data_IF_406414490269
#
_entry.id   IF_406414490269
#
_cell.length_a   1.000
_cell.length_b   1.000
_cell.length_c   1.000
_cell.angle_alpha   90.00
_cell.angle_beta   90.00
_cell.angle_gamma   90.00
#
_symmetry.space_group_name_H-M   'P 1'
#
loop_
_entity.id
_entity.type
_entity.pdbx_description
1 polymer ?
#
# COMPACT_ATOMS: atom_id res chain seq x y z
N UNK A 1 -10.05 -13.50 16.45
CA UNK A 1 -9.73 -12.04 16.93
C UNK A 1 -10.27 -11.73 17.74
N UNK A 2 -9.99 -11.78 19.04
CA UNK A 2 -11.10 -11.51 20.57
C UNK A 2 -10.99 -9.98 20.84
N UNK A 3 -10.42 -9.02 20.10
CA UNK A 3 -10.18 -7.56 20.90
C UNK A 3 -10.14 -6.68 19.80
N UNK A 4 -10.65 -5.52 19.59
CA UNK A 4 -10.62 -4.45 18.70
C UNK A 4 -9.10 -4.00 18.43
N UNK A 5 -8.48 -4.39 19.35
CA UNK A 5 -6.99 -3.48 19.99
C UNK A 5 -6.30 -4.86 18.75
N UNK A 6 -6.43 -6.27 18.52
CA UNK A 6 -5.65 -6.92 17.43
C UNK A 6 -6.06 -6.21 16.14
N UNK A 7 -7.06 -5.95 15.63
CA UNK A 7 -7.32 -4.69 14.77
C UNK A 7 -6.48 -4.16 14.48
N UNK A 8 -6.02 -2.85 15.06
CA UNK A 8 -5.06 -1.71 15.60
C UNK A 8 -3.60 -2.45 14.98
N UNK A 9 -3.42 -3.42 15.51
CA UNK A 9 -1.94 -3.76 15.86
C UNK A 9 -1.96 -4.78 14.16
N UNK A 10 -2.55 -5.49 13.84
CA UNK A 10 -2.62 -6.21 12.77
C UNK A 10 -2.37 -5.47 11.20
N UNK A 11 -3.32 -4.37 11.48
CA UNK A 11 -3.63 -3.60 10.30
C UNK A 11 -1.98 -3.19 9.19
N UNK A 12 -1.28 -2.70 10.17
CA UNK A 12 0.30 -2.63 9.55
C UNK A 12 0.70 -3.54 8.65
N UNK A 13 0.25 -5.37 7.92
CA UNK A 13 1.21 -5.74 7.78
C UNK A 13 0.94 -5.82 6.37
N UNK A 14 0.08 -4.79 5.89
CA UNK A 14 0.22 -4.90 4.41
C UNK A 14 1.10 -3.69 4.27
N UNK A 15 1.12 -2.50 5.20
CA UNK A 15 2.20 -1.23 4.52
C UNK A 15 3.27 -2.03 4.87
N UNK A 16 3.97 -2.95 5.53
CA UNK A 16 5.32 -3.57 5.47
C UNK A 16 5.59 -4.14 4.17
N UNK A 17 4.70 -5.06 3.84
CA UNK A 17 4.50 -5.45 2.35
C UNK A 17 4.55 -4.50 1.38
N UNK A 18 4.01 -3.48 1.25
CA UNK A 18 4.13 -2.23 0.28
C UNK A 18 5.42 -1.81 0.78
N UNK A 19 5.45 -1.54 1.59
CA UNK A 19 7.01 -0.55 1.65
C UNK A 19 8.17 -1.44 1.18
N UNK A 20 8.23 -2.84 1.46
CA UNK A 20 9.28 -4.02 0.99
C UNK A 20 9.12 -4.00 -0.77
N UNK A 21 8.29 -4.04 -0.96
CA UNK A 21 7.82 -3.92 -2.06
C UNK A 21 8.38 -2.21 -3.41
N UNK A 22 7.46 -1.20 -2.99
CA UNK A 22 8.49 0.20 -2.78
C UNK A 22 9.67 -0.16 -3.23
N UNK A 23 10.55 -0.58 -1.94
CA UNK A 23 12.25 -0.73 -2.03
C UNK A 23 12.60 -1.71 -3.24
N UNK A 24 12.01 -2.48 -3.61
CA UNK A 24 12.48 -3.17 -4.49
C UNK A 24 12.20 -2.47 -5.89
N UNK A 25 10.85 -1.83 -6.36
CA UNK A 25 10.72 -0.81 -7.11
C UNK A 25 11.88 0.14 -7.15
N UNK A 26 12.14 0.64 -6.16
CA UNK A 26 13.58 1.83 -6.04
C UNK A 26 14.18 1.34 -6.55
N UNK A 27 14.80 0.87 -6.32
CA UNK A 27 15.92 -0.49 -6.31
C UNK A 27 16.08 -0.80 -7.78
N UNK A 28 14.94 -1.55 -8.14
CA UNK A 28 15.08 -1.95 -9.79
C UNK A 28 14.97 -0.39 -10.78
N UNK A 29 14.25 0.76 -10.84
CA UNK A 29 14.26 2.07 -11.26
C UNK A 29 15.70 2.55 -10.87
N UNK A 30 16.79 2.83 -9.87
CA UNK A 30 18.04 3.41 -10.11
C UNK A 30 19.52 1.84 -10.87
N UNK A 31 18.60 0.62 -10.82
CA UNK A 31 19.80 -0.20 -11.98
C UNK A 31 19.12 0.22 -13.25
N UNK A 32 17.87 0.20 -13.58
CA UNK A 32 17.55 0.75 -15.22
C UNK A 32 18.45 1.69 -15.29
N UNK A 33 18.16 3.04 -14.54
CA UNK A 33 18.88 4.34 -14.55
C UNK A 33 20.74 3.64 -14.87
N UNK A 34 20.77 3.14 -14.07
CA UNK A 34 23.12 3.04 -14.21
C UNK A 34 22.98 2.10 -15.35
N UNK A 35 21.72 1.27 -16.19
CA UNK A 35 22.45 0.71 -17.27
C UNK A 35 21.96 1.26 -18.42
N UNK A 36 21.59 2.60 -18.48
CA UNK A 36 21.10 3.39 -19.58
C UNK A 36 19.84 3.48 -19.91
N UNK A 37 18.86 3.32 -19.22
CA UNK A 37 17.30 2.77 -19.32
C UNK A 37 16.96 1.38 -19.88
N UNK A 38 17.68 -0.01 -18.63
CA UNK A 38 17.46 -1.55 -19.02
C UNK A 38 15.95 -1.25 -19.07
N UNK A 39 15.14 -1.81 -19.98
CA UNK A 39 13.54 -2.32 -20.41
C UNK A 39 13.26 -3.15 -19.23
N UNK A 40 13.97 -4.09 -19.04
CA UNK A 40 14.04 -5.44 -17.65
C UNK A 40 13.88 -4.80 -16.57
N UNK A 41 14.89 -3.75 -15.91
CA UNK A 41 14.80 -3.09 -14.87
C UNK A 41 13.17 -2.25 -14.94
N UNK A 42 12.85 -1.42 -15.89
CA UNK A 42 11.61 -0.49 -15.69
C UNK A 42 10.92 -1.40 -15.75
N UNK A 43 10.48 -2.58 -16.31
CA UNK A 43 9.50 -3.79 -16.82
C UNK A 43 9.22 -4.03 -15.06
N UNK A 44 10.44 -4.47 -14.09
CA UNK A 44 10.04 -5.31 -12.59
C UNK A 44 9.88 -3.84 -11.86
N UNK A 45 10.43 -2.78 -11.93
CA UNK A 45 9.61 -1.68 -10.87
C UNK A 45 8.44 -1.24 -11.45
N UNK A 46 8.14 -1.42 -12.55
CA UNK A 46 6.32 -0.97 -13.49
C UNK A 46 5.21 -2.29 -12.41
N UNK A 47 5.59 -3.61 -12.11
CA UNK A 47 5.36 -4.45 -12.00
C UNK A 47 5.22 -5.15 -10.52
N UNK A 48 6.33 -4.37 -10.08
CA UNK A 48 6.51 -4.29 -8.49
C UNK A 48 5.08 -3.20 -8.22
N UNK A 49 5.14 -2.04 -8.83
CA UNK A 49 4.69 -0.68 -8.42
C UNK A 49 2.92 -1.27 -8.34
N UNK A 50 2.60 -2.31 -9.78
CA UNK A 50 0.94 -2.54 -9.36
C UNK A 50 0.85 -3.51 -8.57
N UNK A 51 1.94 -4.07 -8.38
CA UNK A 51 1.46 -5.25 -7.23
C UNK A 51 1.44 -4.42 -5.79
N UNK A 52 1.94 -3.64 -5.79
CA UNK A 52 2.12 -2.35 -4.24
C UNK A 52 1.16 -1.86 -4.10
N UNK A 53 0.43 -1.33 -5.58
CA UNK A 53 -1.24 -1.00 -5.81
C UNK A 53 -2.38 -2.10 -5.46
N UNK A 54 -1.94 -3.17 -5.77
CA UNK A 54 -3.17 -4.35 -5.73
C UNK A 54 -2.98 -4.76 -4.06
N UNK A 55 -1.61 -4.59 -3.12
CA UNK A 55 -1.78 -4.82 -1.57
C UNK A 55 -2.46 -3.51 -1.05
N UNK A 56 -2.19 -2.21 -1.54
CA UNK A 56 -2.68 -1.02 -0.96
C UNK A 56 -4.10 -1.30 -1.14
N UNK A 57 -5.00 -1.52 -2.46
CA UNK A 57 -6.66 -2.43 -2.31
C UNK A 57 -6.60 -3.17 -1.16
N UNK A 58 -5.73 -4.08 -1.07
CA UNK A 58 -6.53 -5.80 -0.88
C UNK A 58 -6.29 -5.37 1.03
N UNK A 59 -5.43 -4.61 1.47
CA UNK A 59 -5.38 -4.40 2.44
C UNK A 59 -6.11 -3.14 3.04
N UNK A 60 -6.82 -2.36 2.83
CA UNK A 60 -7.87 -1.54 2.51
C UNK A 60 -9.55 -2.35 2.98
N UNK A 61 -9.44 -3.17 1.52
CA UNK A 61 -10.93 -3.99 2.09
C UNK A 61 -10.55 -5.31 3.13
N UNK A 62 -9.61 -5.68 3.88
CA UNK A 62 -9.31 -6.75 4.68
C UNK A 62 -9.75 -5.52 5.94
N UNK A 63 -9.20 -4.46 6.20
CA UNK A 63 -9.43 -3.92 7.44
C UNK A 63 -10.99 -3.10 6.96
N UNK A 64 -11.80 -3.32 5.93
CA UNK A 64 -13.17 -3.10 6.50
C UNK A 64 -13.72 -4.32 7.01
N UNK A 65 -13.33 -5.45 6.25
CA UNK A 65 -13.94 -6.77 7.20
C UNK A 65 -13.42 -6.87 8.34
N UNK A 66 -12.52 -6.25 8.87
CA UNK A 66 -11.77 -6.26 10.42
C UNK A 66 -12.91 -5.52 10.72
N UNK A 67 -12.56 -4.45 10.90
CA UNK A 67 -13.78 -3.19 11.45
C UNK A 67 -14.93 -3.72 11.31
N UNK A 68 -15.37 -4.38 10.40
CA UNK A 68 -16.94 -4.63 10.39
C UNK A 68 -17.32 -5.37 11.31
N UNK A 69 -16.74 -6.88 11.97
CA UNK A 69 -16.21 -7.60 12.93
C UNK A 69 -16.11 -7.04 14.46
N UNK A 70 -15.19 -5.80 14.45
CA UNK A 70 -14.73 -5.34 15.77
C UNK A 70 -15.81 -4.10 15.60
N UNK A 71 -16.35 -3.67 14.96
CA UNK A 71 -17.72 -2.98 15.53
C UNK A 71 -18.79 -3.69 16.19
N UNK A 72 -19.22 -5.08 15.92
CA UNK A 72 -19.98 -5.88 16.22
C UNK A 72 -19.78 -5.60 17.80
N UNK A 73 -18.80 -5.60 18.38
CA UNK A 73 -18.36 -5.68 20.04
C UNK A 73 -18.54 -4.32 20.70
N UNK A 74 -18.52 -3.70 19.90
CA UNK A 74 -18.46 -2.17 20.20
C UNK A 74 -19.95 -1.77 21.02
N UNK A 75 -20.59 -1.38 21.94
CA UNK A 75 -21.69 -0.94 22.86
C UNK A 75 -22.20 0.30 21.86
N UNK A 76 -23.22 0.06 21.44
CA UNK A 76 -24.17 0.91 20.86
C UNK A 76 -23.88 2.46 21.14
N UNK A 77 -23.49 2.67 22.29
CA UNK A 77 -23.55 4.22 22.57
C UNK A 77 -21.82 5.18 21.95
N UNK A 78 -20.92 3.76 21.49
CA UNK A 78 -19.72 4.28 21.29
C UNK A 78 -19.17 4.28 20.14
N UNK A 79 -20.61 3.55 19.60
CA UNK A 79 -20.23 2.78 17.84
C UNK A 79 -19.97 4.26 16.61
N UNK A 80 -20.55 4.99 16.94
CA UNK A 80 -20.35 6.12 15.84
C UNK A 80 -18.83 6.51 16.09
N UNK A 81 -18.86 6.96 17.39
CA UNK A 81 -16.92 7.09 17.50
C UNK A 81 -16.48 6.26 17.25
N UNK A 82 -16.29 4.94 17.38
CA UNK A 82 -15.55 3.57 16.79
C UNK A 82 -15.67 3.96 15.26
N UNK A 83 -16.65 3.74 14.80
CA UNK A 83 -16.48 3.41 13.20
C UNK A 83 -15.61 4.92 12.81
N UNK A 84 -16.42 5.94 13.09
CA UNK A 84 -14.82 7.33 12.49
C UNK A 84 -13.91 7.26 12.71
N UNK A 85 -12.88 6.81 13.79
CA UNK A 85 -11.65 5.91 14.14
C UNK A 85 -11.62 4.58 12.77
N UNK A 86 -12.38 3.76 12.95
CA UNK A 86 -12.15 2.54 12.20
C UNK A 86 -11.78 3.32 10.82
N UNK A 87 -12.83 4.02 9.83
CA UNK A 87 -12.71 4.27 8.97
C UNK A 87 -11.44 5.14 7.82
N UNK A 88 -10.96 5.91 9.32
CA UNK A 88 -9.71 6.57 9.32
C UNK A 88 -8.32 5.50 8.90
N UNK A 89 -8.76 4.79 9.29
CA UNK A 89 -7.93 3.50 9.14
C UNK A 89 -7.67 2.61 8.07
N UNK A 90 -8.95 2.20 7.46
CA UNK A 90 -9.14 1.47 6.21
C UNK A 90 -8.83 1.87 5.41
N UNK A 91 -8.54 3.08 4.97
CA UNK A 91 -7.61 3.71 3.78
C UNK A 91 -6.35 4.05 4.00
N UNK A 92 -5.43 3.49 5.52
CA UNK A 92 -3.79 3.95 5.00
C UNK A 92 -3.44 2.84 4.38
N UNK A 93 -3.80 1.55 4.04
CA UNK A 93 -2.70 1.07 3.42
C UNK A 93 -2.96 1.31 1.82
N UNK A 94 -3.74 1.82 0.99
CA UNK A 94 -4.39 2.00 -0.25
C UNK A 94 -3.32 3.99 -0.36
N UNK A 95 -3.40 4.12 0.68
CA UNK A 95 -2.86 5.97 0.51
C UNK A 95 -1.33 5.75 1.00
N UNK A 96 -0.84 4.68 1.49
CA UNK A 96 0.57 3.79 1.78
C UNK A 96 1.06 3.60 0.02
N UNK A 97 0.52 3.19 -0.27
CA UNK A 97 0.68 2.85 -1.57
C UNK A 97 0.94 3.71 -2.73
N UNK A 98 -0.37 4.50 -2.32
CA UNK A 98 -0.53 6.17 -3.81
C UNK A 98 0.68 6.54 -3.94
N UNK A 99 1.12 6.53 -2.39
CA UNK A 99 2.08 7.89 -1.92
C UNK A 99 3.41 7.65 -2.45
N UNK A 100 3.84 6.07 -2.46
CA UNK A 100 5.01 5.32 -3.23
C UNK A 100 4.98 4.94 -4.36
N UNK A 101 4.12 4.40 -5.38
CA UNK A 101 3.64 4.18 -5.97
C UNK A 101 3.64 5.44 -7.46
N UNK A 102 3.09 7.07 -7.06
CA UNK A 102 2.76 7.76 -7.76
C UNK A 102 4.04 8.03 -8.18
N UNK A 103 4.97 8.59 -6.81
CA UNK A 103 5.80 9.38 -7.49
C UNK A 103 7.36 8.33 -8.66
N UNK A 104 7.06 7.23 -7.77
CA UNK A 104 8.23 6.19 -8.44
C UNK A 104 7.86 6.12 -10.26
N UNK A 105 6.18 5.72 -10.65
CA UNK A 105 5.73 5.51 -11.84
C UNK A 105 6.09 6.87 -12.28
N UNK A 106 5.87 8.10 -12.25
CA UNK A 106 6.08 9.23 -12.58
C UNK A 106 8.07 9.19 -13.41
N UNK A 107 8.77 8.71 -12.11
CA UNK A 107 10.33 8.23 -12.39
C UNK A 107 10.75 7.51 -13.69
N UNK A 108 10.20 6.39 -13.52
CA UNK A 108 10.09 5.22 -14.15
C UNK A 108 9.87 5.92 -15.89
N UNK A 109 8.64 6.18 -15.64
CA UNK A 109 8.38 7.07 -17.00
C UNK A 109 9.29 7.83 -17.84
N UNK A 110 9.95 8.92 -16.94
CA UNK A 110 11.24 9.78 -17.23
C UNK A 110 11.94 9.32 -17.73
N UNK A 111 12.58 7.85 -16.92
CA UNK A 111 13.50 6.91 -17.29
C UNK A 111 13.07 6.33 -18.65
N UNK A 112 12.35 6.29 -18.99
CA UNK A 112 12.22 5.55 -20.33
C UNK A 112 11.75 6.28 -21.15
N UNK A 113 11.37 7.46 -21.49
CA UNK A 113 11.34 8.37 -22.24
C UNK A 113 12.91 9.53 -22.22
N UNK A 114 14.18 9.24 -21.61
CA UNK A 114 15.31 10.01 -22.03
C UNK A 114 15.95 8.75 -22.73
N UNK A 115 15.58 7.52 -22.81
CA UNK A 115 16.41 7.09 -23.73
C UNK A 115 15.76 6.86 -25.25
N UNK A 116 14.27 7.06 -25.59
CA UNK A 116 13.93 7.12 -26.87
C UNK A 116 14.16 8.47 -27.57
#
# INVERSE_FOLDING_TARGET
>A
MDSFIDFYANGGIFNHFITIGLGVALASLVFARREGGSERWLAVCERTLVACLGLGLLGSLFGVVEASAALGMVKPELLMPAASRAAGILVIPLCWALLGVIPLGIASTVVRFRKA
#
